data_IF_980447695318
#
_entry.id   IF_980447695318
#
_cell.length_a   1.000
_cell.length_b   1.000
_cell.length_c   1.000
_cell.angle_alpha   90.00
_cell.angle_beta   90.00
_cell.angle_gamma   90.00
#
_symmetry.space_group_name_H-M   'P 1'
#
loop_
_entity.id
_entity.type
_entity.pdbx_description
1 polymer ?
#
# COMPACT_ATOMS: atom_id res chain seq x y z
N UNK A 1 18.27 -8.99 -4.90
CA UNK A 1 18.31 -8.69 -6.37
C UNK A 1 16.81 -7.98 -7.13
N UNK A 2 15.70 -8.86 -6.82
CA UNK A 2 14.72 -8.41 -7.45
C UNK A 2 14.06 -7.38 -7.07
N UNK A 3 13.84 -6.90 -5.59
CA UNK A 3 13.40 -6.14 -4.83
C UNK A 3 13.55 -4.40 -5.51
N UNK A 4 15.55 -4.77 -5.72
CA UNK A 4 16.41 -3.25 -6.21
C UNK A 4 15.39 -3.01 -7.50
N UNK A 5 15.55 -4.27 -8.57
CA UNK A 5 15.33 -4.06 -10.10
C UNK A 5 13.60 -3.75 -9.64
N UNK A 6 12.71 -3.76 -9.19
CA UNK A 6 11.42 -3.61 -8.99
C UNK A 6 11.47 -1.98 -8.56
N UNK A 7 12.42 -2.01 -7.72
CA UNK A 7 12.69 -0.26 -7.44
C UNK A 7 12.99 0.79 -8.14
N UNK A 8 13.98 0.28 -8.92
CA UNK A 8 14.72 0.98 -10.23
C UNK A 8 13.35 0.92 -11.34
N UNK A 9 12.31 0.30 -11.50
CA UNK A 9 11.34 0.64 -12.37
C UNK A 9 10.19 1.88 -12.21
N UNK A 10 10.56 2.03 -11.23
CA UNK A 10 9.29 3.67 -11.22
C UNK A 10 9.80 4.65 -10.87
N UNK A 11 9.71 5.47 -11.17
CA UNK A 11 10.14 7.01 -10.95
C UNK A 11 9.85 7.38 -9.80
N UNK A 12 10.81 6.77 -8.91
CA UNK A 12 10.79 7.56 -7.17
C UNK A 12 11.41 8.15 -6.84
N UNK A 13 10.34 9.42 -6.27
CA UNK A 13 10.97 10.76 -6.00
C UNK A 13 11.34 10.54 -4.32
N UNK A 14 12.17 11.59 -3.79
CA UNK A 14 12.49 11.50 -2.10
C UNK A 14 11.23 12.13 -1.20
N UNK A 15 10.37 12.53 -1.58
CA UNK A 15 8.86 12.80 -1.09
C UNK A 15 7.86 11.56 -1.47
N UNK A 16 8.09 10.73 -2.12
CA UNK A 16 7.03 9.53 -2.02
C UNK A 16 7.07 8.74 -1.22
N UNK A 17 6.10 8.10 -1.08
CA UNK A 17 5.80 7.39 0.53
C UNK A 17 5.52 6.21 -0.13
N UNK A 18 5.87 5.23 0.75
CA UNK A 18 5.43 3.77 0.55
C UNK A 18 4.82 2.59 0.77
N UNK A 19 4.05 2.36 0.30
CA UNK A 19 2.67 1.32 0.92
C UNK A 19 3.13 0.14 0.81
N UNK A 20 3.06 -0.68 1.25
CA UNK A 20 3.74 -2.37 1.26
C UNK A 20 2.64 -3.22 1.98
N UNK A 21 1.71 -4.49 0.58
CA UNK A 21 0.45 -5.06 1.61
C UNK A 21 1.27 -6.14 0.99
N UNK A 22 1.54 -6.88 2.32
CA UNK A 22 1.84 -8.64 2.42
C UNK A 22 1.04 -9.48 3.80
N UNK A 23 0.43 -10.47 3.49
CA UNK A 23 -0.63 -10.27 4.69
C UNK A 23 0.36 -11.18 5.83
N UNK A 24 1.38 -12.15 5.16
CA UNK A 24 2.31 -13.02 6.23
C UNK A 24 3.74 -11.65 6.39
N UNK A 25 4.10 -10.70 5.41
CA UNK A 25 4.81 -9.74 6.07
C UNK A 25 6.61 -10.68 6.02
N UNK A 26 6.94 -11.81 5.82
CA UNK A 26 7.87 -12.57 6.12
C UNK A 26 8.86 -13.14 5.16
N UNK A 27 8.21 -12.83 3.51
CA UNK A 27 8.93 -13.32 2.12
C UNK A 27 10.28 -12.53 2.10
N UNK A 28 11.24 -12.95 1.92
CA UNK A 28 12.55 -12.68 1.67
C UNK A 28 12.33 -11.34 0.70
N UNK A 29 11.78 -11.15 -0.70
CA UNK A 29 11.79 -9.85 -1.31
C UNK A 29 10.62 -8.79 -0.68
N UNK A 30 9.67 -9.60 0.13
CA UNK A 30 8.52 -8.12 0.89
C UNK A 30 9.65 -7.63 2.00
N UNK A 31 10.80 -8.11 2.53
CA UNK A 31 11.08 -7.50 3.25
C UNK A 31 12.53 -6.62 3.16
N UNK A 32 13.05 -7.23 2.03
CA UNK A 32 14.21 -6.72 0.87
C UNK A 32 13.91 -5.11 0.63
N UNK A 33 12.81 -5.27 0.01
CA UNK A 33 12.01 -4.18 -0.89
C UNK A 33 12.02 -2.97 0.81
N UNK A 34 11.48 -3.38 1.89
CA UNK A 34 11.06 -3.02 3.00
C UNK A 34 12.45 -1.90 3.48
N UNK A 35 13.38 -2.95 3.38
CA UNK A 35 14.88 -2.35 3.73
C UNK A 35 15.57 -1.39 2.83
N UNK A 36 15.53 -1.56 1.61
CA UNK A 36 15.59 -0.71 0.65
C UNK A 36 14.94 1.21 0.37
N UNK A 37 13.40 0.54 0.99
CA UNK A 37 12.68 1.56 1.00
C UNK A 37 13.27 2.61 2.04
N UNK A 38 13.78 2.14 3.32
CA UNK A 38 14.01 2.85 4.29
C UNK A 38 15.55 3.17 4.11
N UNK A 39 16.08 2.57 3.46
CA UNK A 39 17.59 2.50 3.37
C UNK A 39 17.51 4.01 2.20
N UNK A 40 17.00 4.32 1.42
CA UNK A 40 16.15 5.28 0.89
C UNK A 40 15.88 6.60 1.45
N UNK A 41 15.34 6.79 2.24
CA UNK A 41 15.19 7.57 3.52
C UNK A 41 13.13 7.61 3.23
N UNK A 42 12.58 6.89 2.58
CA UNK A 42 11.85 6.87 2.62
C UNK A 42 10.32 6.41 3.78
N UNK A 43 9.11 7.55 3.64
CA UNK A 43 8.18 6.66 4.56
C UNK A 43 7.69 5.58 3.84
N UNK A 44 7.25 4.32 4.93
CA UNK A 44 6.67 3.32 5.18
C UNK A 44 5.69 2.74 5.52
N UNK A 45 4.40 2.48 4.97
CA UNK A 45 3.31 2.09 5.50
C UNK A 45 3.30 0.57 4.95
N UNK A 46 3.13 -0.42 5.92
CA UNK A 46 2.50 -1.42 5.70
C UNK A 46 1.86 -2.28 6.14
N UNK A 47 0.53 -2.89 5.42
CA UNK A 47 -0.59 -3.36 5.17
C UNK A 47 -0.24 -4.83 5.36
N UNK A 48 -0.73 -5.53 6.52
CA UNK A 48 -0.43 -7.14 7.39
C UNK A 48 -1.36 -7.38 8.27
N UNK A 49 -1.31 -8.40 8.01
CA UNK A 49 -1.99 -9.40 9.17
C UNK A 49 -1.32 -9.79 10.59
N UNK A 50 -1.62 -8.70 11.57
CA UNK A 50 -0.34 -9.46 13.14
C UNK A 50 -0.59 -10.20 13.39
N UNK A 51 -1.67 -11.09 13.46
CA UNK A 51 -1.59 -12.25 13.89
C UNK A 51 -1.07 -13.25 13.07
N UNK A 52 -1.18 -13.35 11.71
CA UNK A 52 -0.57 -14.25 10.48
C UNK A 52 0.74 -14.34 10.95
N UNK A 53 1.57 -12.82 10.83
CA UNK A 53 2.80 -12.12 10.79
C UNK A 53 3.66 -12.92 12.09
N UNK A 54 2.96 -12.62 13.00
CA UNK A 54 3.66 -13.10 14.63
C UNK A 54 3.80 -14.54 14.80
N UNK A 55 2.89 -15.11 14.45
CA UNK A 55 3.00 -16.89 14.22
C UNK A 55 3.69 -17.34 12.91
N UNK A 56 4.04 -16.59 11.83
CA UNK A 56 4.89 -17.09 10.55
C UNK A 56 6.50 -17.14 10.91
N UNK A 57 7.19 -18.14 10.20
CA UNK A 57 8.70 -17.70 10.88
C UNK A 57 9.17 -16.49 9.28
N UNK A 58 10.19 -15.48 10.05
CA UNK A 58 10.81 -15.12 8.59
C UNK A 58 11.73 -15.19 7.99
N UNK A 59 11.50 -15.13 6.63
CA UNK A 59 12.12 -15.89 5.71
C UNK A 59 13.53 -15.01 5.06
N UNK A 60 13.60 -13.71 5.69
CA UNK A 60 14.78 -13.10 5.39
C UNK A 60 16.16 -12.88 6.09
N UNK A 61 16.72 -13.05 5.53
CA UNK A 61 18.42 -13.48 6.52
C UNK A 61 18.25 -12.11 7.38
N UNK A 62 17.99 -11.01 7.37
CA UNK A 62 17.73 -10.21 8.50
C UNK A 62 17.07 -10.92 10.23
N UNK A 63 16.43 -11.63 9.59
CA UNK A 63 15.54 -12.13 10.95
C UNK A 63 14.07 -11.28 10.85
N UNK A 64 13.95 -10.32 9.82
CA UNK A 64 13.06 -9.28 10.10
C UNK A 64 12.02 -9.35 9.74
N UNK A 65 10.63 -9.30 9.96
CA UNK A 65 9.24 -8.54 9.32
C UNK A 65 8.95 -7.44 8.95
N UNK A 66 7.89 -7.23 7.86
CA UNK A 66 7.69 -6.25 7.24
C UNK A 66 7.29 -5.14 8.27
N UNK A 67 6.51 -5.96 9.38
CA UNK A 67 5.73 -4.91 10.79
C UNK A 67 6.85 -4.21 11.35
N UNK A 68 7.91 -5.03 11.45
CA UNK A 68 8.90 -3.96 12.34
C UNK A 68 9.89 -3.38 10.94
N UNK A 69 9.43 -2.85 10.01
CA UNK A 69 10.52 -2.02 9.71
C UNK A 69 9.24 -0.89 9.48
N UNK A 70 8.52 -1.20 8.74
CA UNK A 70 7.36 -0.23 8.76
C UNK A 70 7.09 0.66 9.60
N UNK A 71 7.05 2.52 9.47
CA UNK A 71 6.87 3.97 10.50
C UNK A 71 5.78 3.53 10.37
N UNK A 72 4.66 3.15 10.31
CA UNK A 72 2.89 2.88 10.27
C UNK A 72 2.68 1.19 9.80
N UNK A 73 1.77 0.17 10.41
CA UNK A 73 1.49 -0.41 10.26
C UNK A 73 -0.35 -0.45 10.68
N UNK A 74 -0.58 -0.92 9.34
CA UNK A 74 -2.34 -0.95 9.40
C UNK A 74 -2.51 -2.65 9.31
N UNK A 75 -3.09 -2.86 10.58
CA UNK A 75 -3.57 -4.87 10.70
C UNK A 75 -4.99 -4.56 9.99
N UNK A 76 -4.34 -5.61 8.96
CA UNK A 76 -5.96 -6.07 7.94
C UNK A 76 -6.92 -7.05 9.06
N UNK A 77 -6.36 -7.18 10.34
CA UNK A 77 -6.96 -8.02 11.51
C UNK A 77 -7.43 -9.60 10.91
N UNK A 78 -6.82 -9.74 9.17
CA UNK A 78 -7.27 -11.42 9.02
C UNK A 78 -6.08 -12.66 10.47
N UNK A 79 -7.34 -13.48 10.30
CA UNK A 79 -6.28 -14.42 11.31
C UNK A 79 -5.29 -14.80 10.69
N UNK A 80 -4.47 -15.99 11.39
CA UNK A 80 -3.37 -16.72 10.89
C UNK A 80 -4.20 -17.78 9.83
N UNK A 81 -3.87 -17.81 8.71
CA UNK A 81 -3.79 -18.48 7.44
C UNK A 81 -4.72 -17.80 6.58
N UNK A 82 -5.07 -16.90 6.85
CA UNK A 82 -6.11 -15.93 6.28
C UNK A 82 -7.59 -16.90 5.54
N UNK A 83 -7.90 -17.31 6.98
CA UNK A 83 -9.15 -18.68 6.80
C UNK A 83 -10.04 -18.50 7.78
N UNK A 84 -11.65 -18.03 7.20
CA UNK A 84 -12.43 -17.77 8.51
C UNK A 84 -13.13 -18.86 8.79
N UNK A 85 -13.42 -19.96 7.14
CA UNK A 85 -14.43 -20.50 7.57
C UNK A 85 -13.74 -22.49 7.75
N UNK A 86 -14.52 -22.99 7.80
CA UNK A 86 -14.13 -24.46 8.40
C UNK A 86 -13.53 -25.41 6.76
N UNK A 87 -14.38 -25.05 5.90
CA UNK A 87 -14.12 -25.22 4.06
C UNK A 87 -12.23 -24.65 3.81
N UNK A 88 -11.86 -24.16 4.64
CA UNK A 88 -10.65 -23.18 4.53
C UNK A 88 -10.55 -22.40 3.32
N UNK A 89 -11.42 -21.93 3.59
CA UNK A 89 -12.33 -20.51 2.58
C UNK A 89 -12.40 -18.89 3.48
N UNK A 90 -13.00 -17.89 2.49
CA UNK A 90 -13.02 -16.85 3.48
C UNK A 90 -12.22 -15.91 3.91
N UNK A 91 -10.81 -15.80 2.72
CA UNK A 91 -9.90 -14.86 2.69
C UNK A 91 -10.67 -13.57 3.01
N UNK A 92 -10.04 -12.88 4.23
CA UNK A 92 -10.33 -11.18 4.30
C UNK A 92 -9.52 -10.41 4.36
N UNK A 93 -8.30 -10.99 4.22
CA UNK A 93 -7.10 -9.74 4.42
C UNK A 93 -7.30 -9.01 2.94
N UNK A 94 -7.55 -9.08 2.10
CA UNK A 94 -7.83 -8.45 0.80
C UNK A 94 -9.10 -7.09 0.72
N UNK A 95 -9.93 -7.93 1.25
CA UNK A 95 -11.54 -6.89 1.71
C UNK A 95 -11.11 -5.89 2.49
N UNK A 96 -10.16 -6.37 3.61
CA UNK A 96 -9.79 -5.37 5.08
C UNK A 96 -9.52 -4.34 4.54
N UNK A 97 -7.82 -4.81 4.06
CA UNK A 97 -6.61 -4.34 3.41
C UNK A 97 -7.41 -2.95 2.03
N UNK A 98 -8.59 -3.57 1.54
CA UNK A 98 -8.75 -2.50 0.44
C UNK A 98 -9.64 -1.30 1.36
N UNK A 99 -10.33 -2.03 2.31
CA UNK A 99 -11.28 -0.94 3.28
C UNK A 99 -9.97 0.28 3.75
N UNK A 100 -9.04 -0.51 4.50
CA UNK A 100 -7.95 0.08 5.11
C UNK A 100 -7.56 1.59 4.03
N UNK A 101 -6.81 1.47 2.79
CA UNK A 101 -6.50 1.77 1.89
C UNK A 101 -7.46 2.81 1.73
N UNK A 102 -8.74 2.47 1.70
CA UNK A 102 -9.69 3.82 1.19
C UNK A 102 -9.68 4.70 2.03
N UNK A 103 -9.81 4.30 3.73
CA UNK A 103 -10.05 5.36 4.87
C UNK A 103 -8.68 5.91 4.79
N UNK A 104 -7.70 5.08 4.70
CA UNK A 104 -5.94 6.03 4.24
C UNK A 104 -6.24 7.34 3.04
N UNK A 105 -6.99 7.17 2.20
CA UNK A 105 -7.09 7.83 0.93
C UNK A 105 -8.05 9.25 1.88
N UNK A 106 -8.98 8.69 2.09
CA UNK A 106 -10.04 9.35 3.12
C UNK A 106 -9.86 10.24 3.95
N UNK A 107 -8.77 9.88 4.93
CA UNK A 107 -8.37 11.05 5.73
C UNK A 107 -7.23 11.88 5.19
N UNK A 108 -6.40 11.10 4.30
CA UNK A 108 -5.64 12.57 3.28
C UNK A 108 -6.42 13.12 2.54
N UNK A 109 -7.36 12.99 2.09
CA UNK A 109 -8.39 14.22 1.28
C UNK A 109 -8.88 15.31 2.43
N UNK A 110 -9.45 14.47 3.52
CA UNK A 110 -9.94 15.26 4.87
C UNK A 110 -9.03 16.45 4.92
N UNK A 111 -7.51 16.19 5.35
CA UNK A 111 -6.42 17.04 5.54
C UNK A 111 -6.18 17.74 4.34
N UNK A 112 -6.08 17.55 3.03
CA UNK A 112 -5.91 18.68 2.20
C UNK A 112 -7.11 20.12 2.37
N UNK A 113 -8.26 19.37 2.77
CA UNK A 113 -9.51 20.27 2.42
C UNK A 113 -9.22 21.18 3.88
N UNK A 114 -8.99 20.51 5.16
CA UNK A 114 -9.01 21.09 6.14
C UNK A 114 -7.80 22.37 6.10
N UNK A 115 -6.97 22.34 5.43
CA UNK A 115 -5.63 22.86 4.63
C UNK A 115 -6.08 23.71 4.07
N UNK A 116 -7.66 23.97 3.39
CA UNK A 116 -8.06 25.10 2.33
C UNK A 116 -7.63 24.71 1.01
N UNK A 117 -6.82 23.37 0.60
CA UNK A 117 -6.31 22.92 -0.57
C UNK A 117 -7.81 21.80 -1.17
N UNK A 118 -7.80 22.25 -2.23
CA UNK A 118 -8.44 21.05 -2.84
C UNK A 118 -7.98 19.86 -3.72
N UNK A 119 -8.41 18.46 -3.39
CA UNK A 119 -8.12 17.15 -3.25
C UNK A 119 -8.42 17.04 -4.67
N UNK A 120 -7.15 16.08 -5.20
CA UNK A 120 -7.37 16.11 -6.41
C UNK A 120 -7.60 14.68 -6.88
N UNK A 121 -9.34 14.30 -6.42
CA UNK A 121 -9.93 13.29 -6.56
C UNK A 121 -10.87 12.82 -8.25
N UNK A 122 -10.60 11.21 -8.18
CA UNK A 122 -11.35 11.25 -9.41
C UNK A 122 -13.07 11.34 -9.13
N UNK A 123 -13.51 12.11 -10.32
CA UNK A 123 -15.18 11.46 -10.55
C UNK A 123 -15.76 10.14 -11.00
N UNK A 124 -16.66 9.87 -10.74
CA UNK A 124 -17.52 8.50 -11.46
C UNK A 124 -17.34 9.47 -13.13
N UNK A 125 -16.66 8.47 -14.24
CA UNK A 125 -16.96 8.66 -15.06
C UNK A 125 -18.39 8.90 -16.08
N UNK A 126 -19.40 8.09 -15.38
CA UNK A 126 -21.11 8.26 -15.60
C UNK A 126 -21.60 9.27 -15.09
N UNK A 127 -21.25 10.42 -14.12
CA UNK A 127 -21.30 11.76 -14.02
C UNK A 127 -21.09 12.28 -15.09
N UNK A 128 -22.55 13.12 -14.82
CA UNK A 128 -22.04 14.87 -15.87
C UNK A 128 -20.80 15.55 -15.52
N UNK A 129 -19.92 15.55 -16.63
CA UNK A 129 -18.91 16.70 -16.64
C UNK A 129 -17.38 15.96 -15.62
N UNK A 130 -17.53 14.58 -15.14
CA UNK A 130 -16.49 13.32 -14.65
C UNK A 130 -15.87 13.27 -15.82
N UNK A 131 -15.64 13.00 -16.87
CA UNK A 131 -14.62 12.44 -17.65
C UNK A 131 -13.87 13.60 -18.11
N UNK A 132 -14.17 14.81 -18.48
CA UNK A 132 -13.52 16.08 -18.92
C UNK A 132 -12.65 16.25 -17.21
N UNK A 133 -13.23 16.62 -16.18
CA UNK A 133 -12.40 16.48 -14.71
C UNK A 133 -11.29 15.77 -14.56
N UNK A 134 -11.07 14.55 -15.03
CA UNK A 134 -10.80 12.74 -14.91
C UNK A 134 -9.75 13.22 -15.66
N UNK A 135 -9.67 14.00 -17.21
CA UNK A 135 -8.24 14.27 -18.21
C UNK A 135 -7.87 15.11 -17.24
N UNK A 136 -8.32 16.54 -17.32
CA UNK A 136 -7.47 17.52 -16.53
C UNK A 136 -6.44 17.33 -15.12
N UNK A 137 -7.05 15.80 -14.60
CA UNK A 137 -6.29 15.07 -13.32
C UNK A 137 -5.32 14.21 -13.84
N UNK A 138 -5.13 13.44 -15.28
CA UNK A 138 -4.75 12.67 -15.62
C UNK A 138 -3.14 13.82 -16.39
N UNK A 139 -3.39 14.64 -16.98
CA UNK A 139 -2.73 15.40 -18.05
C UNK A 139 -1.64 16.11 -16.59
N UNK A 140 -2.35 16.84 -15.47
CA UNK A 140 -1.31 17.24 -14.43
C UNK A 140 -0.84 16.25 -13.53
N UNK A 141 -0.89 14.77 -13.72
CA UNK A 141 0.04 13.90 -12.97
C UNK A 141 0.39 12.50 -13.98
N UNK A 142 0.34 12.95 -15.47
CA UNK A 142 1.09 13.04 -16.67
C UNK A 142 3.05 12.47 -15.92
N UNK A 143 3.21 11.06 -16.36
CA UNK A 143 4.68 10.29 -16.12
C UNK A 143 4.34 9.70 -14.82
N UNK A 144 3.24 10.31 -13.76
CA UNK A 144 3.58 9.57 -12.01
C UNK A 144 2.66 8.85 -11.80
N UNK A 145 1.55 8.91 -12.27
CA UNK A 145 0.35 7.30 -12.45
C UNK A 145 0.46 7.02 -13.85
N UNK A 146 0.76 5.62 -14.11
CA UNK A 146 0.87 4.58 -15.15
C UNK A 146 -0.83 4.23 -15.26
N UNK A 147 -1.43 4.53 -16.57
CA UNK A 147 -2.44 4.21 -16.90
C UNK A 147 -2.40 2.73 -17.80
N UNK A 148 -1.80 2.65 -18.72
CA UNK A 148 -1.40 2.09 -19.39
C UNK A 148 -1.21 0.19 -18.68
N UNK A 149 -2.43 -0.76 -18.36
CA UNK A 149 -1.48 -2.00 -18.05
C UNK A 149 -1.19 -2.93 -19.23
#
# INVERSE_FOLDING_TARGET
EVAHRLYALTPVHEEDVFVIASNSGINGVIVEMALLVKERGHDLIAVTSLDHSAKSQPRHASGKRLSEIADVVLDNGAPYGDVLLPNQTGAVSSVTAAVLAQLVVTEVVNRLEQAGQTAPIYLSANISGGYEHNLKLEARYAGRIRRTA
#
